data_IF_022344602517
#
_entry.id   IF_022344602517
#
_cell.length_a   1.000
_cell.length_b   1.000
_cell.length_c   1.000
_cell.angle_alpha   90.00
_cell.angle_beta   90.00
_cell.angle_gamma   90.00
#
_symmetry.space_group_name_H-M   'P 1'
#
loop_
_entity.id
_entity.type
_entity.pdbx_description
1 polymer ?
#
# COMPACT_ATOMS: atom_id res chain seq x y z
N UNK A 1 -10.12 5.87 -21.43
CA UNK A 1 -9.31 6.32 -20.21
C UNK A 1 -9.25 5.16 -19.32
N UNK A 2 -7.90 4.42 -18.60
CA UNK A 2 -8.22 4.02 -17.41
C UNK A 2 -7.28 4.62 -16.74
N UNK A 3 -8.26 4.39 -15.26
CA UNK A 3 -7.27 5.29 -14.36
C UNK A 3 -7.58 3.94 -12.99
N UNK A 4 -6.32 3.29 -12.44
CA UNK A 4 -6.54 2.28 -11.35
C UNK A 4 -6.07 3.08 -10.33
N UNK A 5 -6.30 2.46 -9.04
CA UNK A 5 -5.74 2.70 -7.60
C UNK A 5 -4.75 1.91 -7.32
N UNK A 6 -3.33 1.77 -7.45
CA UNK A 6 -2.87 0.63 -6.63
C UNK A 6 -2.38 1.37 -4.68
N UNK A 7 -1.50 1.33 -4.66
CA UNK A 7 -0.76 2.16 -2.93
C UNK A 7 0.73 2.19 -3.53
N UNK A 8 1.43 2.92 -2.71
CA UNK A 8 3.10 2.27 -2.64
C UNK A 8 3.24 0.93 -2.38
N UNK A 9 2.49 0.41 -1.52
CA UNK A 9 2.88 -1.06 -1.49
C UNK A 9 2.33 -1.85 -2.65
N UNK A 10 2.39 -1.09 -3.86
CA UNK A 10 2.66 -1.90 -4.85
C UNK A 10 3.89 -2.02 -5.62
N UNK A 11 4.52 -1.25 -4.85
CA UNK A 11 5.92 -1.27 -5.40
C UNK A 11 7.12 -1.19 -4.26
N UNK A 12 6.52 -1.50 -3.16
CA UNK A 12 7.46 -2.35 -1.85
C UNK A 12 7.09 -2.53 -0.92
N UNK A 13 7.45 -3.67 -0.19
CA UNK A 13 7.11 -4.87 1.00
C UNK A 13 6.93 -4.02 2.33
N UNK A 14 6.03 -4.52 2.81
CA UNK A 14 5.90 -4.06 4.65
C UNK A 14 5.07 -5.47 5.37
N UNK A 15 5.88 -5.75 6.03
CA UNK A 15 5.85 -6.25 7.52
C UNK A 15 3.77 -6.26 7.91
N UNK A 16 3.61 -6.99 8.13
CA UNK A 16 2.22 -7.05 8.37
C UNK A 16 0.67 -6.91 7.63
N UNK A 17 1.42 -6.54 6.15
CA UNK A 17 1.21 -6.23 5.09
C UNK A 17 0.94 -7.58 3.92
N UNK A 18 1.24 -8.52 4.16
CA UNK A 18 1.96 -9.10 2.78
C UNK A 18 0.71 -9.46 1.99
N UNK A 19 -0.45 -9.91 2.26
CA UNK A 19 -1.80 -9.80 1.34
C UNK A 19 -1.95 -8.80 0.73
N UNK A 20 -2.25 -7.64 1.10
CA UNK A 20 -2.01 -6.34 1.03
C UNK A 20 -1.11 -5.89 -0.02
N UNK A 21 0.29 -5.61 0.12
CA UNK A 21 0.93 -5.57 -0.52
C UNK A 21 0.88 -6.78 -2.63
N UNK A 22 0.85 -7.91 -1.95
CA UNK A 22 0.84 -9.15 -2.61
C UNK A 22 -0.54 -8.19 -3.59
N UNK A 23 -1.84 -8.02 -2.84
CA UNK A 23 -3.15 -7.47 -4.12
C UNK A 23 -2.56 -6.42 -4.84
N UNK A 24 -1.86 -5.32 -4.07
CA UNK A 24 -1.62 -3.80 -5.06
C UNK A 24 -0.57 -4.19 -6.06
N UNK A 25 0.20 -4.94 -6.01
CA UNK A 25 1.30 -5.54 -6.76
C UNK A 25 1.13 -6.24 -7.63
N UNK A 26 -0.11 -6.37 -7.61
CA UNK A 26 -0.93 -7.53 -8.63
C UNK A 26 -2.03 -6.07 -9.53
N UNK A 27 -2.45 -5.03 -8.94
CA UNK A 27 -2.70 -4.05 -9.62
C UNK A 27 -1.89 -3.25 -10.68
N UNK A 28 -0.69 -3.26 -9.98
CA UNK A 28 0.60 -2.87 -11.07
C UNK A 28 1.00 -3.48 -12.23
N UNK A 29 0.93 -4.52 -11.92
CA UNK A 29 1.47 -5.73 -12.67
C UNK A 29 0.24 -5.60 -13.97
N UNK A 30 -0.63 -5.45 -13.76
CA UNK A 30 -2.17 -5.39 -14.44
C UNK A 30 -2.02 -4.26 -15.13
N UNK A 31 -1.80 -3.29 -14.67
CA UNK A 31 -2.13 -1.71 -15.40
C UNK A 31 -1.01 -2.17 -15.89
N UNK A 32 -0.05 -2.12 -16.21
CA UNK A 32 1.54 -2.14 -17.08
C UNK A 32 1.12 -2.95 -18.55
N UNK A 33 0.38 -3.98 -18.49
CA UNK A 33 0.46 -4.97 -19.32
C UNK A 33 -0.75 -4.26 -19.75
N UNK A 34 -2.03 -4.16 -19.35
CA UNK A 34 -2.99 -3.17 -19.73
C UNK A 34 -3.14 -1.64 -20.64
N UNK A 35 -1.84 -1.23 -20.31
CA UNK A 35 -1.38 0.22 -21.10
C UNK A 35 -0.23 0.09 -22.29
N UNK A 36 0.42 -1.51 -22.29
CA UNK A 36 0.80 -1.85 -23.42
C UNK A 36 0.05 -2.13 -24.46
N UNK A 37 -1.15 -3.32 -24.09
CA UNK A 37 -1.81 -3.89 -24.88
C UNK A 37 -2.98 -2.31 -25.78
N UNK A 38 -3.50 -1.73 -24.43
CA UNK A 38 -4.29 -0.70 -24.77
C UNK A 38 -3.70 0.42 -26.15
N UNK A 39 -2.26 0.19 -26.18
CA UNK A 39 -1.64 1.13 -26.87
C UNK A 39 -2.26 1.43 -28.25
N UNK A 40 -2.44 0.63 -28.83
CA UNK A 40 -2.94 0.73 -30.31
C UNK A 40 -4.40 1.42 -30.90
N UNK A 41 -5.11 1.23 -29.48
CA UNK A 41 -6.14 2.04 -29.24
C UNK A 41 -6.65 3.22 -28.91
N UNK A 42 -5.20 4.03 -28.92
CA UNK A 42 -4.74 5.34 -27.67
C UNK A 42 -5.34 5.54 -26.61
N UNK A 43 -5.93 4.32 -26.15
CA UNK A 43 -6.30 4.67 -24.59
C UNK A 43 -5.40 4.44 -23.48
N UNK A 44 -5.42 5.75 -22.84
CA UNK A 44 -4.20 5.62 -21.61
C UNK A 44 -4.44 5.46 -20.48
N UNK A 45 -3.77 4.50 -20.24
CA UNK A 45 -3.81 4.05 -18.72
C UNK A 45 -2.92 4.38 -17.75
N UNK A 46 -3.84 5.03 -16.89
CA UNK A 46 -2.68 5.80 -15.16
C UNK A 46 -2.97 4.71 -14.07
N UNK A 47 -1.95 4.68 -12.99
CA UNK A 47 -2.04 4.15 -11.77
C UNK A 47 -2.03 5.31 -11.05
N UNK A 48 -2.61 5.89 -9.92
CA UNK A 48 -2.46 6.40 -8.50
C UNK A 48 -1.29 5.64 -7.32
N UNK A 49 -1.10 6.24 -7.05
CA UNK A 49 -0.21 5.25 -5.89
C UNK A 49 -0.23 5.80 -4.25
N UNK A 50 -0.88 5.85 -4.25
CA UNK A 50 -1.74 6.70 -2.17
C UNK A 50 -0.46 6.35 -1.45
N UNK A 51 0.09 7.22 -0.27
CA UNK A 51 0.57 6.93 0.68
C UNK A 51 -0.16 6.12 1.48
N UNK A 52 0.03 7.09 2.91
CA UNK A 52 -0.94 6.62 3.92
C UNK A 52 -1.95 8.02 4.05
N UNK A 53 -3.08 7.03 4.02
CA UNK A 53 -4.29 8.10 4.27
C UNK A 53 -5.51 7.26 4.65
N UNK A 54 -4.94 6.61 6.29
CA UNK A 54 -5.84 5.70 6.91
C UNK A 54 -6.79 6.61 7.76
N UNK A 55 -5.98 7.74 8.03
CA UNK A 55 -6.98 8.95 9.13
C UNK A 55 -8.19 9.39 7.79
N UNK A 56 -7.79 10.30 6.66
CA UNK A 56 -8.45 10.52 5.80
C UNK A 56 -9.78 9.59 5.29
N UNK A 57 -9.32 7.79 5.48
CA UNK A 57 -10.54 7.25 4.76
C UNK A 57 -11.60 6.56 5.70
N UNK A 58 -11.00 5.75 7.17
CA UNK A 58 -11.48 5.17 8.16
C UNK A 58 -11.16 3.92 7.10
N UNK A 59 -9.85 3.46 6.63
CA UNK A 59 -10.01 2.04 6.07
C UNK A 59 -9.33 1.54 6.99
N UNK A 60 -8.63 1.60 8.10
CA UNK A 60 -8.22 0.41 8.93
C UNK A 60 -8.61 1.37 10.43
N UNK A 61 -9.28 0.71 10.73
CA UNK A 61 -9.34 1.17 12.32
C UNK A 61 -9.18 0.44 13.52
N UNK A 62 -8.59 1.13 14.62
CA UNK A 62 -8.40 0.51 15.71
C UNK A 62 -9.20 -0.92 15.83
N UNK A 63 -10.23 -0.75 15.85
CA UNK A 63 -11.52 -1.62 16.60
C UNK A 63 -10.92 -2.93 15.28
N UNK A 64 -10.91 -2.63 13.91
CA UNK A 64 -11.53 -3.69 12.51
C UNK A 64 -9.78 -4.25 13.07
N UNK A 65 -8.40 -3.89 13.64
CA UNK A 65 -7.26 -4.58 13.71
C UNK A 65 -7.14 -5.37 15.21
N UNK A 66 -8.07 -4.98 16.26
CA UNK A 66 -8.59 -5.65 17.11
C UNK A 66 -9.22 -7.11 17.38
N UNK A 67 -10.40 -6.30 16.27
CA UNK A 67 -11.16 -8.20 15.93
C UNK A 67 -10.19 -9.17 15.07
N UNK A 68 -9.94 -8.51 13.94
CA UNK A 68 -8.94 -9.27 12.89
C UNK A 68 -8.23 -9.94 13.84
N UNK A 69 -7.32 -9.44 14.67
CA UNK A 69 -6.35 -10.04 15.30
C UNK A 69 -6.61 -11.43 16.44
N UNK A 70 -8.20 -10.98 17.30
CA UNK A 70 -8.33 -12.01 18.08
C UNK A 70 -8.71 -12.85 17.68
N UNK A 71 -9.61 -12.79 16.02
CA UNK A 71 -10.18 -14.01 15.49
C UNK A 71 -8.60 -14.90 15.08
N UNK A 72 -8.29 -13.98 14.49
CA UNK A 72 -6.84 -14.68 13.88
C UNK A 72 -5.86 -15.51 15.26
N UNK A 73 -5.64 -15.40 15.90
CA UNK A 73 -4.99 -15.70 17.00
C UNK A 73 -5.74 -16.89 17.85
N UNK A 74 -7.36 -16.84 17.31
CA UNK A 74 -8.00 -17.76 17.98
C UNK A 74 -8.29 -19.01 17.08
N UNK A 75 -8.29 -18.67 15.85
CA UNK A 75 -8.14 -19.69 14.68
C UNK A 75 -6.84 -20.27 14.43
N UNK A 76 -5.53 -19.67 14.71
CA UNK A 76 -4.17 -20.22 14.64
C UNK A 76 -4.52 -21.74 15.24
N UNK A 77 -3.52 -22.58 14.26
CA UNK A 77 -3.49 -24.10 14.91
C UNK A 77 -2.43 -23.52 15.96
N UNK A 78 -2.56 -24.91 16.78
CA UNK A 78 -1.96 -24.84 18.60
C UNK A 78 -0.34 -24.37 18.10
N UNK A 79 0.25 -25.08 17.08
CA UNK A 79 1.62 -25.49 16.99
C UNK A 79 2.19 -23.85 16.34
N UNK A 80 1.57 -23.27 15.09
CA UNK A 80 1.13 -21.95 15.29
C UNK A 80 1.26 -20.24 16.40
N UNK A 81 0.42 -21.08 17.11
CA UNK A 81 0.05 -20.35 18.39
C UNK A 81 1.56 -19.99 19.33
N UNK A 82 2.26 -21.67 19.29
CA UNK A 82 3.22 -21.74 20.41
C UNK A 82 4.64 -21.14 19.58
N UNK A 83 4.79 -21.01 18.17
CA UNK A 83 5.42 -20.98 17.84
C UNK A 83 6.08 -19.57 17.14
N UNK A 84 4.31 -18.53 17.51
CA UNK A 84 4.60 -17.11 16.92
C UNK A 84 4.46 -16.16 18.53
N UNK A 85 4.02 -17.10 20.11
CA UNK A 85 3.82 -16.95 20.98
C UNK A 85 3.17 -15.63 21.34
N UNK A 86 1.72 -15.56 21.99
CA UNK A 86 0.98 -14.62 22.29
C UNK A 86 1.70 -13.21 22.58
N UNK A 87 2.43 -12.85 22.95
CA UNK A 87 3.22 -11.89 24.01
C UNK A 87 3.71 -10.88 22.80
N UNK A 88 4.26 -11.51 21.59
CA UNK A 88 5.34 -11.46 20.49
C UNK A 88 3.94 -10.78 19.39
N UNK A 89 3.01 -12.05 19.45
CA UNK A 89 1.98 -11.74 18.47
C UNK A 89 1.02 -10.29 18.94
N UNK A 90 0.52 -10.18 20.84
CA UNK A 90 0.43 -9.20 21.09
C UNK A 90 0.90 -7.50 20.91
N UNK A 91 2.52 -7.70 20.77
CA UNK A 91 2.80 -6.63 20.66
C UNK A 91 3.29 -6.31 18.82
N UNK A 92 2.76 -7.01 18.19
CA UNK A 92 3.22 -6.91 16.81
C UNK A 92 1.43 -6.07 16.19
N UNK A 93 0.82 -6.45 17.09
CA UNK A 93 -0.84 -5.92 16.92
C UNK A 93 -1.02 -4.30 17.65
N UNK A 94 -0.31 -4.39 18.98
CA UNK A 94 -0.24 -2.79 19.17
C UNK A 94 0.61 -2.02 18.75
N UNK A 95 1.62 -2.34 17.85
CA UNK A 95 2.41 -1.46 16.86
C UNK A 95 0.88 -1.26 15.60
N UNK A 96 0.56 -2.20 15.07
CA UNK A 96 -0.68 -1.97 13.85
C UNK A 96 -1.74 -1.31 14.69
N UNK A 97 -2.48 -1.49 15.62
CA UNK A 97 -3.24 -0.57 16.68
C UNK A 97 -2.52 1.07 16.37
N UNK A 98 -1.34 1.60 16.87
CA UNK A 98 -1.10 2.73 17.00
C UNK A 98 -0.42 3.26 15.57
N UNK A 99 -0.64 2.66 14.46
CA UNK A 99 -0.70 3.23 13.41
C UNK A 99 -1.95 3.42 12.25
N UNK A 100 -3.06 3.40 12.92
CA UNK A 100 -4.61 3.39 12.74
C UNK A 100 -4.60 5.15 12.91
N UNK A 101 -4.41 5.69 13.60
CA UNK A 101 -3.98 7.33 13.74
C UNK A 101 -3.31 7.81 12.90
N UNK A 102 -2.17 7.61 12.15
CA UNK A 102 -1.72 7.87 10.77
C UNK A 102 -1.85 7.93 9.36
N UNK A 103 -1.42 9.33 9.03
CA UNK A 103 -1.50 9.65 7.92
C UNK A 103 -2.49 10.68 7.15
N UNK A 104 -2.38 11.08 5.97
CA UNK A 104 -2.82 11.99 5.48
C UNK A 104 -4.18 12.51 6.34
N UNK A 105 -4.64 13.43 6.45
CA UNK A 105 -6.05 14.11 7.20
C UNK A 105 -7.10 14.24 5.91
N UNK A 106 -6.27 14.81 4.98
CA UNK A 106 -6.86 15.38 3.38
C UNK A 106 -7.05 14.73 2.22
N UNK A 107 -8.36 14.23 1.41
CA UNK A 107 -8.03 13.68 0.35
C UNK A 107 -7.50 14.12 -0.78
N UNK A 108 -7.55 15.35 -0.91
CA UNK A 108 -7.64 16.21 -1.90
C UNK A 108 -6.32 15.96 -2.58
N UNK A 109 -4.93 15.15 -2.22
CA UNK A 109 -3.82 15.05 -3.47
C UNK A 109 -4.26 14.04 -4.43
N UNK A 110 -5.06 12.72 -3.63
CA UNK A 110 -5.38 12.04 -4.33
C UNK A 110 -6.66 12.20 -5.59
N UNK A 111 -7.67 12.98 -5.46
CA UNK A 111 -8.81 13.41 -5.94
C UNK A 111 -7.62 14.35 -6.75
N UNK A 112 -7.04 15.45 -6.66
CA UNK A 112 -6.39 16.02 -8.01
C UNK A 112 -5.43 14.79 -8.60
N UNK A 113 -5.17 14.34 -8.34
CA UNK A 113 -4.13 12.89 -8.91
C UNK A 113 -5.28 12.05 -9.91
N UNK A 114 -6.20 11.78 -9.38
CA UNK A 114 -7.65 11.01 -10.05
C UNK A 114 -7.91 12.17 -11.22
N UNK A 115 -7.82 13.24 -10.95
CA UNK A 115 -8.96 14.67 -11.96
C UNK A 115 -8.32 14.64 -13.26
N UNK A 116 -6.04 15.06 -12.84
CA UNK A 116 -5.69 15.14 -13.82
C UNK A 116 -5.27 13.77 -14.66
N UNK A 117 -5.44 12.60 -13.94
CA UNK A 117 -5.03 11.41 -14.75
C UNK A 117 -6.65 10.80 -15.90
N UNK A 118 -7.69 11.61 -15.37
CA UNK A 118 -8.78 11.66 -16.53
C UNK A 118 -8.88 12.88 -17.63
N UNK A 119 -8.57 14.22 -16.77
CA UNK A 119 -8.95 15.57 -17.36
C UNK A 119 -7.41 15.91 -18.96
N UNK A 120 -6.23 15.96 -18.21
CA UNK A 120 -5.35 16.03 -19.15
C UNK A 120 -5.31 15.38 -20.14
N UNK A 121 -4.75 16.16 -21.10
CA UNK A 121 -4.31 16.11 -22.87
C UNK A 121 -3.33 14.40 -22.64
N UNK A 122 -2.55 14.85 -21.74
CA UNK A 122 -1.23 13.77 -21.31
C UNK A 122 -0.77 13.46 -19.95
N UNK A 123 -2.01 12.66 -19.46
CA UNK A 123 -1.29 12.23 -17.95
C UNK A 123 -0.35 11.57 -17.95
N UNK A 124 0.14 11.67 -16.70
CA UNK A 124 1.11 10.48 -16.40
C UNK A 124 1.00 9.15 -16.44
N UNK A 125 1.60 8.22 -16.33
CA UNK A 125 1.70 6.53 -16.19
C UNK A 125 0.82 6.17 -14.74
N UNK A 126 1.96 7.53 -13.92
CA UNK A 126 1.85 6.61 -12.45
C UNK A 126 1.89 8.07 -11.55
N UNK A 127 0.83 8.24 -10.62
CA UNK A 127 0.68 9.26 -10.02
C UNK A 127 1.05 8.86 -8.48
N UNK A 128 1.64 10.10 -7.57
CA UNK A 128 2.42 9.17 -6.03
C UNK A 128 1.61 10.32 -5.14
N UNK A 129 0.20 10.49 -4.84
CA UNK A 129 -0.32 11.49 -3.86
C UNK A 129 0.54 10.58 -2.67
N UNK A 130 1.74 11.15 -1.64
CA UNK A 130 2.15 10.70 -0.59
C UNK A 130 2.88 11.52 -0.09
N UNK A 131 3.23 11.85 0.59
CA UNK A 131 4.06 12.89 1.70
C UNK A 131 5.60 12.46 1.09
N UNK A 132 6.64 13.06 1.40
CA UNK A 132 8.57 13.04 0.27
C UNK A 132 9.21 12.20 1.22
N UNK A 133 9.01 11.75 2.78
CA UNK A 133 9.71 10.65 3.10
C UNK A 133 8.66 9.54 2.83
N UNK A 134 7.48 8.78 2.61
CA UNK A 134 7.09 8.02 1.91
C UNK A 134 7.81 7.94 0.08
N UNK A 135 7.61 8.83 -0.20
CA UNK A 135 8.17 8.60 -1.52
C UNK A 135 9.64 8.03 -1.82
N UNK A 136 10.16 9.04 -1.03
CA UNK A 136 12.15 8.58 -0.56
C UNK A 136 11.79 7.33 -0.23
N UNK A 137 11.18 6.55 0.90
CA UNK A 137 11.85 5.47 1.37
C UNK A 137 11.21 4.16 0.35
N UNK A 138 10.18 4.49 -0.54
CA UNK A 138 10.00 3.73 -1.83
C UNK A 138 10.86 3.77 -2.47
N UNK A 139 11.28 5.02 -2.98
CA UNK A 139 12.65 4.98 -4.11
C UNK A 139 13.31 4.00 -3.19
N UNK A 140 14.01 4.38 -2.07
CA UNK A 140 15.09 3.01 -1.90
C UNK A 140 15.12 1.68 -1.67
N UNK A 141 14.12 1.18 -1.29
CA UNK A 141 13.47 0.01 -1.12
C UNK A 141 13.16 -0.71 -2.58
N UNK A 142 13.19 -0.12 -3.92
CA UNK A 142 13.12 0.13 -5.33
C UNK A 142 14.47 -0.32 -5.84
N UNK A 143 15.00 0.85 -5.85
CA UNK A 143 15.89 0.99 -6.32
C UNK A 143 17.80 0.69 -6.16
N UNK A 144 17.94 0.34 -4.77
CA UNK A 144 18.81 0.01 -4.18
C UNK A 144 18.87 -1.18 -4.08
N UNK A 145 20.31 -1.94 -3.95
CA UNK A 145 20.47 -3.34 -3.99
C UNK A 145 19.59 -3.77 -2.29
N UNK A 146 19.19 -5.05 -2.53
CA UNK A 146 18.28 -5.47 -1.19
C UNK A 146 19.44 -5.53 -0.11
N UNK A 147 20.40 -5.70 0.20
CA UNK A 147 21.42 -5.55 1.06
C UNK A 147 21.37 -4.42 2.06
N UNK A 148 21.43 -3.43 1.07
CA UNK A 148 21.37 -1.79 1.51
C UNK A 148 19.63 -1.28 1.60
N UNK A 149 18.64 -1.91 1.20
CA UNK A 149 17.11 -1.41 1.36
C UNK A 149 17.08 -2.30 2.66
N UNK A 150 17.21 -3.99 2.89
CA UNK A 150 17.06 -4.23 3.45
C UNK A 150 17.51 -4.05 5.27
N UNK A 151 19.01 -3.66 4.76
CA UNK A 151 19.48 -2.99 6.00
C UNK A 151 18.97 -1.34 6.74
N UNK A 152 18.14 -0.96 5.79
CA UNK A 152 17.27 0.66 5.71
C UNK A 152 16.39 0.30 6.30
N UNK A 153 15.89 -1.09 6.28
CA UNK A 153 13.99 -1.44 6.46
C UNK A 153 14.50 -1.81 8.02
N UNK A 154 15.71 -2.87 8.67
CA UNK A 154 15.42 -3.56 9.87
C UNK A 154 16.46 -2.67 10.78
#
# INVERSE_FOLDING_TARGET
RVVNIASMYGRMGNALRSPYCVSKYGVEAFSDCLRYEMKAWGVKVSVIEPGNFIVATGILTRDIVTTTAEKLWKEAPPGVQEDYGKAHFEQYMALMRSYCNSGQREIDPVLDDIADAIMSKRPYTRYSPMEPHWWIRMQIMTHLPAAISDRLYF
#
